data_IF_649774655524
#
_entry.id   IF_649774655524
#
_cell.length_a   1.000
_cell.length_b   1.000
_cell.length_c   1.000
_cell.angle_alpha   90.00
_cell.angle_beta   90.00
_cell.angle_gamma   90.00
#
_symmetry.space_group_name_H-M   'P 1'
#
loop_
_entity.id
_entity.type
_entity.pdbx_description
1 polymer ?
#
# COMPACT_ATOMS: atom_id res chain seq x y z
N UNK A 1 7.03 -3.08 14.42
CA UNK A 1 7.39 -2.17 13.10
C UNK A 1 7.35 -0.70 13.56
N UNK A 2 5.96 -0.54 13.35
CA UNK A 2 5.84 0.49 12.96
C UNK A 2 5.48 1.57 14.10
N UNK A 3 5.73 0.72 15.36
CA UNK A 3 6.10 1.96 16.51
C UNK A 3 7.55 2.33 16.71
N UNK A 4 8.11 1.83 16.27
CA UNK A 4 9.70 2.29 16.14
C UNK A 4 9.53 3.95 15.81
N UNK A 5 8.70 4.25 14.55
CA UNK A 5 8.77 5.14 13.47
C UNK A 5 8.40 6.66 14.03
N UNK A 6 7.05 6.75 15.15
CA UNK A 6 6.94 7.70 15.76
C UNK A 6 8.10 8.43 16.84
N UNK A 7 9.22 7.36 17.32
CA UNK A 7 9.91 7.88 17.96
C UNK A 7 11.03 9.10 17.58
N UNK A 8 10.76 8.33 16.06
CA UNK A 8 12.17 9.70 15.28
C UNK A 8 11.16 11.00 15.49
N UNK A 9 9.94 11.06 14.98
CA UNK A 9 10.00 12.90 15.00
C UNK A 9 8.69 13.28 16.87
N UNK A 10 8.78 12.20 17.18
CA UNK A 10 7.39 12.56 18.25
C UNK A 10 8.96 12.51 19.86
N UNK A 11 9.58 11.61 19.60
CA UNK A 11 11.20 11.59 20.79
C UNK A 11 12.20 12.11 20.45
N UNK A 12 13.03 12.05 19.25
CA UNK A 12 13.77 12.45 18.92
C UNK A 12 13.92 14.34 18.26
N UNK A 13 12.50 14.47 18.01
CA UNK A 13 12.66 15.72 17.24
C UNK A 13 13.22 15.87 16.23
N UNK A 14 13.35 14.82 15.14
CA UNK A 14 13.95 14.56 14.17
C UNK A 14 12.95 14.55 12.89
N UNK A 15 12.67 15.33 11.28
CA UNK A 15 12.21 14.93 10.39
C UNK A 15 12.32 13.86 10.03
N UNK A 16 10.92 13.26 9.74
CA UNK A 16 11.16 11.53 8.87
C UNK A 16 10.23 11.49 7.93
N UNK A 17 11.01 11.53 7.04
CA UNK A 17 10.45 10.93 5.53
C UNK A 17 10.31 8.96 5.25
N UNK A 18 8.98 8.99 4.90
CA UNK A 18 9.07 7.55 4.64
C UNK A 18 7.83 6.92 5.95
N UNK A 19 8.04 5.66 6.12
CA UNK A 19 7.05 5.03 6.85
C UNK A 19 5.53 5.18 6.55
N UNK A 20 4.47 4.45 7.43
CA UNK A 20 3.11 4.90 7.64
C UNK A 20 2.93 5.25 8.57
N UNK A 21 2.02 6.47 8.30
CA UNK A 21 1.48 7.03 9.61
C UNK A 21 0.15 7.57 8.69
N UNK A 22 -0.29 8.19 10.50
CA UNK A 22 -2.37 8.32 10.38
C UNK A 22 -2.00 9.18 10.59
N UNK A 23 -3.29 10.25 11.32
CA UNK A 23 -3.80 11.51 11.52
C UNK A 23 -3.85 11.13 13.61
N UNK A 24 -3.85 10.61 14.07
CA UNK A 24 -3.41 10.22 15.30
C UNK A 24 -2.03 10.47 15.78
N UNK A 25 -0.92 9.30 15.03
CA UNK A 25 -0.01 9.46 14.89
C UNK A 25 0.86 10.75 14.52
N UNK A 26 0.48 11.55 13.58
CA UNK A 26 0.82 13.12 13.73
C UNK A 26 0.22 13.93 14.34
N UNK A 27 -0.86 14.14 14.65
CA UNK A 27 -1.18 14.83 16.12
C UNK A 27 -0.10 14.33 17.39
N UNK A 28 0.86 13.20 17.54
CA UNK A 28 1.92 13.18 18.89
C UNK A 28 3.20 13.85 18.55
N UNK A 29 3.31 13.78 17.29
CA UNK A 29 4.90 14.50 16.70
C UNK A 29 4.91 15.94 16.90
N UNK A 30 6.12 16.99 17.03
CA UNK A 30 6.48 17.84 16.86
C UNK A 30 7.12 18.64 15.68
N UNK A 31 7.96 17.00 15.44
CA UNK A 31 8.82 17.28 13.76
C UNK A 31 8.02 16.84 12.98
N UNK A 32 8.15 17.84 11.53
CA UNK A 32 7.56 17.24 10.43
C UNK A 32 7.90 15.88 9.92
N UNK A 33 6.75 14.31 9.78
CA UNK A 33 6.51 13.26 9.26
C UNK A 33 5.61 13.48 8.11
N UNK A 34 6.55 12.94 7.32
CA UNK A 34 6.07 12.81 5.18
C UNK A 34 5.97 11.41 5.20
N UNK A 35 4.90 11.05 4.47
CA UNK A 35 4.94 9.66 4.23
C UNK A 35 4.77 9.90 2.48
N UNK A 36 6.09 8.92 1.93
CA UNK A 36 6.78 9.00 0.92
C UNK A 36 5.17 8.11 -0.03
N UNK A 37 4.56 7.69 0.41
CA UNK A 37 3.16 7.14 -0.29
C UNK A 37 2.39 7.57 -0.05
N UNK A 38 0.84 7.27 0.02
CA UNK A 38 -0.64 7.54 0.39
C UNK A 38 -1.05 7.38 1.70
N UNK A 39 -1.27 8.00 2.28
CA UNK A 39 -2.17 7.72 3.59
C UNK A 39 -3.59 6.98 3.53
N UNK A 40 -2.94 5.51 4.48
CA UNK A 40 -4.24 4.40 4.56
C UNK A 40 -5.66 5.47 4.00
N UNK A 41 -6.00 6.69 4.69
CA UNK A 41 -7.65 7.15 4.67
C UNK A 41 -7.81 7.72 3.18
N UNK A 42 -6.68 8.05 2.42
CA UNK A 42 -6.97 8.79 1.53
C UNK A 42 -7.16 7.45 0.30
N UNK A 43 -6.13 6.71 0.16
CA UNK A 43 -5.85 5.01 -0.69
C UNK A 43 -7.34 4.69 -0.71
N UNK A 44 -7.90 4.13 0.67
CA UNK A 44 -8.96 3.80 0.51
C UNK A 44 -10.38 4.30 0.03
N UNK A 45 -10.25 5.69 0.15
CA UNK A 45 -11.15 6.46 -0.43
C UNK A 45 -11.13 6.61 -1.88
N UNK A 46 -10.05 6.75 -2.18
CA UNK A 46 -9.76 6.67 -3.53
C UNK A 46 -10.07 4.94 -4.32
N UNK A 47 -9.40 3.99 -3.42
CA UNK A 47 -9.75 2.62 -3.80
C UNK A 47 -10.97 2.31 -4.41
N UNK A 48 -12.07 2.89 -3.02
CA UNK A 48 -13.30 2.77 -3.29
C UNK A 48 -14.10 3.43 -4.23
N UNK A 49 -13.86 4.50 -4.46
CA UNK A 49 -14.13 5.26 -5.89
C UNK A 49 -13.91 4.61 -6.97
N UNK A 50 -12.61 4.26 -7.60
CA UNK A 50 -12.15 3.52 -8.52
C UNK A 50 -12.82 2.29 -8.57
N UNK A 51 -13.27 1.42 -7.80
CA UNK A 51 -14.13 0.89 -7.84
C UNK A 51 -15.65 1.04 -8.87
N UNK A 52 -15.99 2.06 -7.91
CA UNK A 52 -17.16 2.40 -8.12
C UNK A 52 -17.55 2.77 -9.70
N UNK A 53 -16.57 4.02 -10.03
CA UNK A 53 -16.67 4.36 -11.04
C UNK A 53 -16.18 3.63 -12.08
N UNK A 54 -15.98 2.48 -11.98
CA UNK A 54 -15.36 1.36 -13.08
C UNK A 54 -16.91 0.00 -13.07
N UNK A 55 -17.75 0.30 -11.83
CA UNK A 55 -18.92 -0.75 -12.39
C UNK A 55 -18.56 -1.78 -11.14
N UNK A 56 -17.77 -1.81 -10.22
CA UNK A 56 -17.23 -2.82 -9.79
C UNK A 56 -18.02 -2.64 -8.27
N UNK A 57 -18.94 -1.98 -8.05
CA UNK A 57 -19.87 -1.76 -6.65
C UNK A 57 -20.89 -2.42 -6.83
N UNK A 58 -21.60 -1.85 -7.82
CA UNK A 58 -23.48 -2.15 -8.26
C UNK A 58 -23.59 -3.53 -8.28
N UNK A 59 -24.28 -3.94 -7.39
CA UNK A 59 -25.03 -5.25 -7.47
C UNK A 59 -24.24 -6.20 -6.66
N UNK A 60 -23.17 -5.81 -6.01
CA UNK A 60 -21.94 -6.83 -4.90
C UNK A 60 -22.63 -6.82 -3.47
N UNK A 61 -22.44 -8.39 -2.96
CA UNK A 61 -22.54 -8.18 -1.24
C UNK A 61 -21.32 -8.51 -0.99
N UNK A 62 -20.96 -7.73 -0.45
CA UNK A 62 -19.51 -7.90 -0.13
C UNK A 62 -19.36 -8.06 1.87
N UNK A 63 -18.44 -8.99 1.75
CA UNK A 63 -17.46 -9.17 3.21
C UNK A 63 -16.64 -8.10 3.09
N UNK A 64 -16.70 -7.22 4.53
CA UNK A 64 -15.59 -6.71 5.16
C UNK A 64 -14.62 -7.70 6.32
N UNK A 65 -13.43 -7.81 5.43
CA UNK A 65 -12.55 -8.65 6.31
C UNK A 65 -11.26 -7.60 6.93
N UNK A 66 -11.03 -7.57 8.43
CA UNK A 66 -9.87 -6.54 8.95
C UNK A 66 -9.08 -7.07 10.08
N UNK A 67 -8.22 -6.85 10.50
CA UNK A 67 -7.42 -7.27 11.68
C UNK A 67 -7.67 -6.48 12.85
N UNK A 68 -8.19 -6.72 14.10
CA UNK A 68 -8.46 -6.19 15.26
C UNK A 68 -7.00 -4.95 15.52
N UNK A 69 -5.95 -5.46 15.28
CA UNK A 69 -4.45 -5.15 15.56
C UNK A 69 -3.93 -3.54 14.27
N UNK A 70 -5.16 -3.90 13.47
CA UNK A 70 -5.02 -2.84 12.47
C UNK A 70 -6.76 -1.77 12.21
N UNK A 71 -7.14 -1.97 13.29
CA UNK A 71 -8.48 -1.08 13.58
C UNK A 71 -9.11 -0.26 12.68
N UNK A 72 -8.31 0.63 12.80
CA UNK A 72 -8.11 1.87 12.07
C UNK A 72 -8.58 1.88 10.61
N UNK A 73 -7.42 1.04 10.13
CA UNK A 73 -7.64 0.25 8.32
C UNK A 73 -9.10 -0.14 8.21
N UNK A 74 -9.66 -0.69 9.18
CA UNK A 74 -10.68 -1.42 8.59
C UNK A 74 -11.76 -0.53 8.85
N UNK A 75 -11.90 0.39 9.64
CA UNK A 75 -12.95 1.26 10.09
C UNK A 75 -12.60 2.99 8.88
N UNK A 76 -11.93 3.04 8.43
CA UNK A 76 -11.70 3.72 7.03
C UNK A 76 -12.07 2.90 5.74
N UNK A 77 -12.00 1.55 5.98
CA UNK A 77 -12.32 0.51 4.77
C UNK A 77 -13.80 0.77 4.64
N UNK A 78 -14.29 0.46 5.76
CA UNK A 78 -15.86 0.88 6.38
C UNK A 78 -16.10 1.92 6.02
N UNK A 79 -16.24 3.03 6.33
CA UNK A 79 -16.37 4.25 5.90
C UNK A 79 -16.24 4.54 4.68
N UNK A 80 -15.43 4.41 3.57
CA UNK A 80 -15.17 4.42 2.46
C UNK A 80 -16.16 3.49 1.09
N UNK A 81 -16.20 2.21 1.84
CA UNK A 81 -17.28 1.66 1.50
C UNK A 81 -18.81 2.04 1.10
N UNK A 82 -18.99 2.29 2.78
CA UNK A 82 -20.03 2.84 2.66
C UNK A 82 -20.29 4.23 2.13
N UNK A 83 -19.38 5.13 1.66
CA UNK A 83 -19.59 6.44 0.63
C UNK A 83 -19.85 6.12 -0.42
N UNK A 84 -19.56 5.19 -1.09
CA UNK A 84 -19.79 5.01 -2.56
C UNK A 84 -20.96 3.64 -2.71
N UNK A 85 -22.04 3.54 -1.50
CA UNK A 85 -23.16 2.52 -1.11
C UNK A 85 -23.00 1.12 -1.77
N UNK A 86 -21.67 0.79 -1.08
CA UNK A 86 -21.65 -0.62 -1.22
C UNK A 86 -22.56 -1.54 -0.70
N UNK A 87 -22.93 -2.76 -0.65
CA UNK A 87 -23.89 -3.48 0.44
C UNK A 87 -22.72 -4.27 1.26
N UNK A 88 -22.26 -3.86 1.99
CA UNK A 88 -21.64 -5.09 3.15
C UNK A 88 -22.95 -5.55 3.90
N UNK A 89 -22.45 -6.67 3.57
CA UNK A 89 -23.46 -7.94 4.14
C UNK A 89 -22.86 -8.75 5.43
N UNK A 90 -21.95 -8.75 5.35
CA UNK A 90 -20.52 -9.14 6.53
C UNK A 90 -19.86 -8.32 7.13
N UNK A 91 -19.59 -8.24 8.37
CA UNK A 91 -18.26 -7.25 8.73
C UNK A 91 -17.79 -8.77 9.73
N UNK A 92 -16.47 -8.51 9.33
CA UNK A 92 -15.32 -9.82 10.23
C UNK A 92 -14.56 -8.79 10.62
N UNK A 93 -14.08 -8.62 11.74
CA UNK A 93 -12.93 -8.23 12.58
C UNK A 93 -12.05 -9.29 13.09
N UNK A 94 -11.07 -9.76 12.59
CA UNK A 94 -10.19 -10.74 13.03
C UNK A 94 -9.19 -10.68 13.90
N UNK A 95 -9.00 -11.34 15.40
CA UNK A 95 -8.40 -11.02 16.25
C UNK A 95 -6.93 -12.28 16.14
N UNK A 96 -7.59 -13.16 15.29
CA UNK A 96 -6.57 -13.95 14.47
C UNK A 96 -5.03 -13.46 14.63
N UNK A 97 -3.98 -14.14 15.50
CA UNK A 97 -2.60 -13.24 15.32
C UNK A 97 -1.54 -14.52 15.13
N UNK A 98 -2.29 -15.85 14.46
CA UNK A 98 -1.28 -16.56 13.76
C UNK A 98 -0.74 -17.40 14.83
N UNK A 99 -1.01 -17.53 15.76
CA UNK A 99 -0.20 -18.19 17.18
C UNK A 99 -0.73 -19.34 17.68
N UNK A 100 -2.21 -20.09 17.55
CA UNK A 100 -2.73 -21.09 17.94
C UNK A 100 -3.34 -21.37 16.34
N UNK A 101 -2.75 -22.58 15.47
CA UNK A 101 -3.23 -22.44 14.30
C UNK A 101 -4.32 -23.69 14.59
N UNK A 102 -5.29 -24.55 15.69
CA UNK A 102 -5.70 -25.14 15.77
C UNK A 102 -7.23 -24.40 16.19
N UNK A 103 -6.57 -23.45 17.17
CA UNK A 103 -7.94 -22.55 17.27
C UNK A 103 -8.55 -21.13 16.00
N UNK A 104 -7.28 -21.27 15.25
CA UNK A 104 -7.34 -20.55 14.21
C UNK A 104 -8.36 -20.68 13.22
N UNK A 105 -7.79 -21.54 12.79
CA UNK A 105 -8.71 -22.93 11.88
C UNK A 105 -10.05 -23.03 11.78
N UNK A 106 -10.22 -23.66 13.54
CA UNK A 106 -11.69 -23.58 13.93
C UNK A 106 -12.64 -22.29 13.66
N UNK A 107 -11.73 -21.41 14.31
CA UNK A 107 -12.46 -20.02 13.88
C UNK A 107 -12.62 -19.43 12.31
N UNK A 108 -11.91 -20.17 11.52
CA UNK A 108 -11.44 -19.46 9.96
C UNK A 108 -13.07 -20.54 9.53
N UNK A 109 -13.66 -22.01 10.00
CA UNK A 109 -14.40 -22.56 9.72
C UNK A 109 -15.92 -21.87 10.05
N UNK A 110 -15.52 -21.30 11.43
CA UNK A 110 -17.06 -20.71 11.11
C UNK A 110 -17.51 -19.24 10.39
N UNK A 111 -16.33 -18.69 10.11
CA UNK A 111 -16.17 -17.19 9.41
C UNK A 111 -16.72 -17.44 8.19
N UNK A 112 -16.75 -18.92 7.67
CA UNK A 112 -16.67 -19.52 6.22
C UNK A 112 -17.68 -19.78 6.14
N UNK A 113 -18.56 -20.13 6.94
CA UNK A 113 -20.07 -20.33 6.87
C UNK A 113 -21.04 -19.40 7.11
N UNK A 114 -20.34 -18.25 8.00
CA UNK A 114 -21.16 -16.97 8.14
C UNK A 114 -20.87 -16.03 6.85
N UNK A 115 -19.79 -16.22 6.12
CA UNK A 115 -19.28 -15.85 4.56
C UNK A 115 -20.60 -16.48 3.91
N UNK A 116 -20.33 -17.60 3.97
CA UNK A 116 -22.04 -18.55 2.96
C UNK A 116 -23.31 -17.84 3.01
N UNK A 117 -23.26 -17.89 4.38
CA UNK A 117 -25.24 -17.87 5.26
C UNK A 117 -25.44 -16.20 4.68
N UNK A 118 -24.20 -15.14 4.76
CA UNK A 118 -24.94 -14.09 4.55
C UNK A 118 -24.86 -13.90 2.71
N UNK A 119 -24.54 -15.01 2.08
CA UNK A 119 -24.69 -14.86 1.03
C UNK A 119 -23.97 -13.69 -0.05
N UNK A 120 -22.27 -13.63 0.43
CA UNK A 120 -21.79 -12.92 -0.11
C UNK A 120 -21.18 -13.38 -1.26
N UNK A 121 -20.57 -12.38 -2.45
CA UNK A 121 -19.90 -12.87 -3.80
C UNK A 121 -18.91 -12.08 -3.59
N UNK A 122 -18.28 -11.39 -2.91
CA UNK A 122 -17.05 -10.22 -3.06
C UNK A 122 -16.66 -10.66 -1.71
N UNK A 123 -15.38 -9.74 -1.63
CA UNK A 123 -14.66 -9.90 -0.13
C UNK A 123 -13.70 -8.20 -0.54
N UNK A 124 -13.62 -7.70 0.24
CA UNK A 124 -12.82 -6.11 0.22
C UNK A 124 -12.02 -6.41 1.84
N UNK A 125 -11.00 -6.84 1.25
CA UNK A 125 -9.57 -7.12 2.30
C UNK A 125 -8.90 -5.60 2.86
N UNK A 126 -9.55 -4.95 4.31
CA UNK A 126 -8.71 -3.78 4.64
C UNK A 126 -7.30 -4.12 5.30
N UNK A 127 -6.54 -4.85 4.76
CA UNK A 127 -5.26 -4.99 5.62
C UNK A 127 -4.40 -6.31 5.11
N UNK A 128 -3.80 -7.21 6.03
CA UNK A 128 -2.80 -8.05 5.32
C UNK A 128 -3.02 -9.17 6.16
N UNK A 129 -4.51 -9.37 6.05
CA UNK A 129 -5.11 -10.58 6.65
C UNK A 129 -4.91 -11.85 5.59
N UNK A 130 -3.65 -12.45 5.50
CA UNK A 130 -3.58 -13.02 4.70
C UNK A 130 -4.33 -14.73 5.14
N UNK A 131 -4.37 -15.11 6.39
CA UNK A 131 -5.14 -15.89 7.11
C UNK A 131 -6.70 -16.10 6.34
N UNK A 132 -7.23 -14.84 6.08
CA UNK A 132 -8.73 -14.74 5.59
C UNK A 132 -8.48 -15.77 4.28
N UNK A 133 -7.40 -15.21 2.99
CA UNK A 133 -7.70 -15.32 1.89
C UNK A 133 -7.14 -16.68 1.90
N UNK A 134 -6.35 -17.15 2.66
CA UNK A 134 -5.97 -18.58 2.82
C UNK A 134 -7.00 -19.77 3.31
N UNK A 135 -7.82 -19.44 4.39
CA UNK A 135 -8.51 -19.95 5.17
C UNK A 135 -9.80 -20.49 4.33
N UNK A 136 -10.54 -18.95 3.48
CA UNK A 136 -11.57 -18.98 2.84
C UNK A 136 -11.53 -19.99 1.44
N UNK A 137 -10.71 -19.79 0.86
CA UNK A 137 -10.09 -20.68 -0.22
C UNK A 137 -10.12 -22.15 0.22
N UNK A 138 -9.50 -22.36 1.06
CA UNK A 138 -9.53 -23.94 1.31
C UNK A 138 -10.96 -24.46 1.93
N UNK A 139 -11.65 -23.26 2.56
CA UNK A 139 -12.92 -23.33 2.57
C UNK A 139 -14.22 -23.89 1.41
N UNK A 140 -13.81 -23.68 0.44
CA UNK A 140 -14.45 -23.64 -1.14
C UNK A 140 -15.00 -22.42 -0.74
N UNK A 141 -14.72 -20.81 -0.58
CA UNK A 141 -15.57 -19.93 -0.60
C UNK A 141 -14.99 -19.04 -2.05
N UNK A 142 -16.00 -19.33 -3.36
CA UNK A 142 -15.61 -17.91 -4.35
C UNK A 142 -16.24 -17.21 -4.20
N UNK A 143 -15.18 -16.03 -4.42
CA UNK A 143 -15.46 -14.35 -4.12
C UNK A 143 -14.68 -13.74 -5.20
N UNK A 144 -15.22 -12.55 -5.50
CA UNK A 144 -14.36 -11.70 -6.31
C UNK A 144 -13.49 -10.90 -4.89
N UNK A 145 -12.26 -11.27 -5.45
CA UNK A 145 -11.68 -10.04 -4.31
C UNK A 145 -11.05 -8.95 -4.47
N UNK A 146 -10.96 -7.72 -3.20
CA UNK A 146 -10.73 -6.84 -3.31
C UNK A 146 -9.66 -6.12 -2.25
N UNK A 147 -8.48 -6.35 -2.76
CA UNK A 147 -7.17 -6.21 -1.96
C UNK A 147 -6.65 -4.73 -1.73
N UNK A 148 -7.44 -4.00 -0.90
CA UNK A 148 -6.12 -2.45 -0.93
C UNK A 148 -4.53 -2.65 -1.14
N UNK A 149 -3.91 -3.53 -0.47
CA UNK A 149 -2.76 -3.20 -0.31
C UNK A 149 -2.12 -3.91 -0.99
N UNK A 150 -1.84 -3.65 -2.10
CA UNK A 150 -0.83 -4.46 -3.31
C UNK A 150 0.47 -5.52 -2.59
N UNK A 151 0.98 -4.85 -1.77
CA UNK A 151 2.22 -5.17 -0.87
C UNK A 151 1.55 -6.97 -0.14
N UNK A 152 0.12 -7.10 0.08
CA UNK A 152 -0.05 -8.56 0.51
C UNK A 152 -0.23 -9.55 -0.61
N UNK A 153 -0.44 -8.78 -1.88
CA UNK A 153 0.49 -9.61 -3.08
C UNK A 153 1.15 -10.03 -3.86
N UNK A 154 2.39 -8.85 -3.68
CA UNK A 154 3.99 -9.28 -4.16
C UNK A 154 4.14 -9.92 -2.76
N UNK A 155 3.97 -10.25 -1.93
CA UNK A 155 5.10 -11.01 -0.97
C UNK A 155 4.20 -12.02 -0.56
N UNK A 156 3.89 -13.01 -1.60
CA UNK A 156 3.20 -14.36 -0.84
C UNK A 156 4.22 -15.33 -0.65
N UNK A 157 3.55 -16.57 0.20
CA UNK A 157 4.46 -17.18 1.11
C UNK A 157 3.82 -18.74 0.49
N UNK A 158 4.36 -19.47 1.24
CA UNK A 158 4.16 -21.14 1.18
C UNK A 158 2.87 -21.06 1.44
N UNK A 159 2.50 -20.35 3.23
CA UNK A 159 1.05 -20.93 3.29
C UNK A 159 0.12 -20.00 2.36
N UNK A 160 0.42 -19.07 1.52
CA UNK A 160 -0.52 -18.04 0.74
C UNK A 160 0.17 -17.95 -1.11
N UNK A 161 -0.73 -19.21 -1.97
CA UNK A 161 -0.18 -19.10 -3.15
C UNK A 161 -0.61 -18.11 -3.89
N UNK A 162 0.44 -18.14 -5.18
CA UNK A 162 -0.50 -16.93 -6.04
C UNK A 162 -1.95 -17.71 -6.85
N UNK A 163 -2.38 -18.91 -6.73
CA UNK A 163 -4.01 -19.19 -7.05
C UNK A 163 -4.74 -18.87 -6.18
N UNK A 164 -4.46 -18.79 -4.90
CA UNK A 164 -5.46 -18.10 -3.70
C UNK A 164 -5.79 -16.49 -4.14
N UNK A 165 -5.55 -16.04 -5.31
CA UNK A 165 -5.46 -14.63 -5.37
C UNK A 165 -5.27 -14.14 -6.51
N UNK A 166 -5.91 -15.13 -7.98
CA UNK A 166 -6.11 -14.51 -8.95
C UNK A 166 -7.06 -13.96 -9.13
N UNK A 167 -7.49 -13.10 -9.53
CA UNK A 167 -8.48 -12.49 -10.54
C UNK A 167 -8.72 -10.85 -9.08
N UNK A 168 -7.63 -10.77 -8.03
CA UNK A 168 -7.87 -10.31 -6.96
C UNK A 168 -7.44 -8.69 -7.93
N UNK A 169 -8.52 -7.52 -7.08
CA UNK A 169 -8.27 -6.12 -7.71
C UNK A 169 -7.52 -5.46 -6.51
N UNK A 170 -6.96 -4.66 -7.44
CA UNK A 170 -5.75 -3.77 -6.02
C UNK A 170 -5.81 -2.73 -6.44
N UNK A 171 -5.45 -1.47 -5.54
CA UNK A 171 -4.74 -0.31 -5.77
C UNK A 171 -3.17 -0.21 -6.13
N UNK A 172 -2.99 0.48 -7.35
CA UNK A 172 -1.85 0.87 -7.64
C UNK A 172 -1.37 1.84 -7.76
N UNK A 173 -0.07 2.20 -7.62
CA UNK A 173 0.75 3.39 -8.71
C UNK A 173 1.17 2.69 -9.88
N UNK A 174 2.68 3.23 -9.84
CA UNK A 174 3.41 2.24 -10.84
C UNK A 174 3.49 0.85 -10.35
N UNK A 175 3.77 -0.23 -11.15
CA UNK A 175 4.15 -1.39 -11.23
C UNK A 175 5.86 -1.51 -10.59
N UNK A 176 6.03 -2.64 -10.09
CA UNK A 176 7.65 -2.62 -9.40
C UNK A 176 8.53 -2.33 -10.99
N UNK A 177 8.00 -3.01 -12.31
CA UNK A 177 8.89 -2.92 -13.28
C UNK A 177 8.95 -1.17 -13.84
N UNK A 178 7.67 -1.40 -14.07
CA UNK A 178 7.29 0.33 -14.25
C UNK A 178 8.48 1.76 -13.70
N UNK A 179 8.17 1.56 -12.30
CA UNK A 179 9.01 2.25 -11.26
C UNK A 179 10.73 2.39 -11.81
N UNK A 180 11.08 0.72 -12.03
CA UNK A 180 12.17 0.67 -12.49
C UNK A 180 13.01 1.13 -13.61
N UNK A 181 12.24 1.48 -14.50
CA UNK A 181 12.29 1.89 -15.93
C UNK A 181 11.98 3.49 -16.09
N UNK A 182 11.78 3.86 -14.86
CA UNK A 182 11.88 5.78 -14.87
C UNK A 182 13.04 5.73 -15.18
N UNK A 183 13.01 7.04 -16.39
CA UNK A 183 14.08 7.89 -16.50
C UNK A 183 14.60 8.29 -14.90
N UNK A 184 14.08 8.94 -14.29
CA UNK A 184 14.76 8.98 -13.13
C UNK A 184 15.06 8.22 -12.30
N UNK A 185 14.35 6.65 -12.00
CA UNK A 185 14.93 5.84 -11.54
C UNK A 185 16.34 5.68 -12.01
N UNK A 186 16.60 5.28 -13.62
CA UNK A 186 17.89 4.86 -13.80
C UNK A 186 18.96 5.69 -13.81
N UNK A 187 18.61 7.55 -14.15
CA UNK A 187 19.90 8.21 -14.02
C UNK A 187 19.92 8.64 -12.84
N UNK A 188 18.83 8.73 -11.59
CA UNK A 188 19.26 9.61 -10.62
C UNK A 188 19.33 8.35 -9.55
N UNK A 189 18.77 6.99 -9.38
CA UNK A 189 19.15 6.04 -8.35
C UNK A 189 20.09 5.24 -8.98
N UNK A 190 19.63 4.09 -9.65
CA UNK A 190 20.40 3.35 -9.81
C UNK A 190 21.72 3.23 -10.43
N UNK A 191 22.11 3.80 -11.55
CA UNK A 191 23.54 4.80 -12.46
C UNK A 191 24.22 4.99 -11.33
N UNK A 192 23.81 5.93 -10.97
CA UNK A 192 25.13 6.54 -9.12
C UNK A 192 25.48 5.01 -8.03
N UNK A 193 24.21 4.66 -8.01
CA UNK A 193 24.51 3.01 -7.06
C UNK A 193 25.58 2.31 -7.34
N UNK A 194 25.05 2.00 -9.23
CA UNK A 194 26.22 1.07 -9.74
C UNK A 194 27.47 1.41 -9.84
N UNK A 195 27.64 2.63 -10.18
CA UNK A 195 29.28 3.80 -9.98
C UNK A 195 29.72 3.27 -8.61
N UNK A 196 28.91 3.46 -7.66
CA UNK A 196 29.38 3.79 -6.19
C UNK A 196 30.27 1.82 -5.78
N UNK A 197 29.29 1.02 -6.30
CA UNK A 197 29.20 -0.43 -5.85
C UNK A 197 28.81 -1.47 -7.14
N UNK A 198 30.14 -1.01 -7.54
CA UNK A 198 30.40 -2.48 -8.66
C UNK A 198 30.27 -3.65 -8.62
N UNK A 199 30.95 -3.89 -7.56
CA UNK A 199 30.67 -5.66 -6.43
C UNK A 199 29.22 -5.70 -6.55
N UNK A 200 28.34 -4.96 -6.76
CA UNK A 200 26.41 -5.25 -6.27
C UNK A 200 25.92 -5.64 -7.56
N UNK A 201 25.24 -6.58 -8.01
CA UNK A 201 23.83 -6.73 -8.85
C UNK A 201 23.05 -6.30 -8.35
N UNK A 202 22.66 -5.10 -9.01
CA UNK A 202 21.50 -4.36 -8.72
C UNK A 202 20.05 -5.09 -9.34
N UNK A 203 20.48 -6.14 -10.34
CA UNK A 203 19.21 -7.15 -10.86
C UNK A 203 17.70 -5.89 -11.20
N UNK A 204 16.85 -6.30 -12.04
CA UNK A 204 15.54 -5.71 -12.43
C UNK A 204 14.65 -6.68 -11.25
N UNK A 205 13.32 -6.20 -11.83
CA UNK A 205 11.97 -6.77 -11.13
C UNK A 205 11.72 -8.08 -11.91
N UNK A 206 12.08 -7.88 -13.16
CA UNK A 206 11.78 -8.86 -14.18
C UNK A 206 12.92 -10.19 -14.01
N UNK A 207 13.72 -9.97 -13.45
CA UNK A 207 14.84 -11.09 -13.50
C UNK A 207 15.51 -11.27 -12.16
N UNK A 208 14.54 -10.84 -11.05
CA UNK A 208 14.92 -10.88 -10.08
C UNK A 208 14.73 -12.98 -9.49
N UNK A 209 15.49 -13.42 -9.00
CA UNK A 209 15.92 -14.76 -8.84
C UNK A 209 15.21 -14.76 -6.94
N UNK A 210 14.67 -15.79 -6.90
CA UNK A 210 13.95 -15.86 -5.27
C UNK A 210 15.60 -16.30 -4.17
N UNK A 211 15.33 -15.35 -3.39
CA UNK A 211 16.40 -15.89 -2.54
C UNK A 211 17.46 -14.72 -2.59
N UNK A 212 17.57 -13.85 -3.44
CA UNK A 212 18.19 -13.11 -3.64
C UNK A 212 17.90 -11.76 -3.38
N UNK A 213 19.00 -10.75 -2.80
CA UNK A 213 18.69 -9.04 -2.28
C UNK A 213 18.10 -8.65 -3.57
N UNK A 214 16.86 -8.00 -3.35
CA UNK A 214 16.22 -6.86 -4.05
C UNK A 214 17.13 -5.55 -3.92
N UNK A 215 17.84 -5.67 -4.68
CA UNK A 215 18.68 -4.16 -3.89
C UNK A 215 17.86 -2.92 -5.26
N UNK A 216 17.76 -3.26 -6.15
CA UNK A 216 16.77 -2.36 -6.82
C UNK A 216 15.39 -1.54 -5.92
N UNK A 217 14.74 -2.73 -5.67
CA UNK A 217 13.74 -2.08 -4.89
C UNK A 217 14.00 -0.95 -3.46
N UNK A 218 14.99 -1.58 -3.21
CA UNK A 218 15.48 -0.44 -1.45
C UNK A 218 16.59 0.87 -2.23
N UNK A 219 16.64 0.64 -3.23
CA UNK A 219 17.52 1.73 -4.05
C UNK A 219 16.33 2.76 -4.14
N UNK A 220 15.55 2.36 -5.43
CA UNK A 220 14.43 3.27 -5.49
C UNK A 220 13.90 3.70 -4.47
N UNK A 221 13.17 3.30 -3.21
CA UNK A 221 12.74 3.40 -2.23
C UNK A 221 13.57 4.51 -1.42
N UNK A 222 14.47 4.21 -0.94
CA UNK A 222 15.46 5.55 -0.59
C UNK A 222 15.94 6.76 -1.04
N UNK A 223 16.20 6.67 -2.49
CA UNK A 223 16.56 7.21 -3.86
C UNK A 223 15.02 8.08 -3.60
N UNK A 224 13.89 7.74 -3.67
CA UNK A 224 12.40 8.87 -3.64
C UNK A 224 12.66 9.62 -2.55
N UNK A 225 12.77 8.81 -1.06
CA UNK A 225 12.98 9.57 -0.19
C UNK A 225 14.29 10.82 0.26
N UNK A 226 15.17 10.41 -0.73
CA UNK A 226 16.53 11.34 -0.61
C UNK A 226 16.02 13.00 -1.60
N UNK A 227 15.55 11.95 -2.96
CA UNK A 227 15.06 12.86 -3.56
C UNK A 227 13.75 14.49 -3.15
N UNK A 228 13.20 13.59 -2.30
CA UNK A 228 11.94 14.65 -1.82
C UNK A 228 12.32 14.99 -0.49
N UNK A 229 13.68 14.62 0.31
CA UNK A 229 14.11 15.84 1.38
C UNK A 229 14.81 17.02 0.52
N UNK A 230 15.76 16.24 -0.50
CA UNK A 230 16.39 17.23 -1.22
C UNK A 230 15.39 18.92 -1.97
N UNK A 231 14.67 18.18 -2.63
CA UNK A 231 13.36 19.05 -2.59
C UNK A 231 12.99 20.08 -1.87
N UNK A 232 12.64 19.35 -0.47
CA UNK A 232 11.78 20.32 0.05
C UNK A 232 12.91 21.41 0.95
N UNK A 233 14.03 20.48 1.44
CA UNK A 233 15.17 21.49 1.95
C UNK A 233 15.85 22.91 0.99
N UNK A 234 15.63 22.29 -0.60
CA UNK A 234 16.32 22.96 -1.79
C UNK A 234 15.15 24.33 -1.32
N UNK A 235 13.62 24.29 -1.21
CA UNK A 235 12.55 24.97 -1.31
C UNK A 235 12.86 26.18 0.28
N UNK A 236 13.17 25.47 1.41
CA UNK A 236 13.13 26.25 2.39
C UNK A 236 14.49 26.75 2.71
N UNK A 237 15.23 27.00 1.76
CA UNK A 237 16.79 27.63 1.31
C UNK A 237 17.45 27.21 2.61
N UNK A 238 18.73 28.26 2.78
CA UNK A 238 20.36 28.38 3.32
C UNK A 238 19.60 28.37 5.06
N UNK A 239 18.48 28.03 5.64
CA UNK A 239 18.19 27.97 7.03
C UNK A 239 16.88 26.80 7.38
N UNK A 240 17.32 25.88 7.72
CA UNK A 240 16.47 24.64 7.79
C UNK A 240 16.35 24.55 9.15
N UNK A 241 15.03 24.68 9.39
CA UNK A 241 14.06 24.76 10.97
C UNK A 241 13.22 23.75 10.52
N UNK A 242 12.61 23.11 11.76
CA UNK A 242 10.71 22.49 11.31
C UNK A 242 10.17 23.54 10.64
N UNK A 243 9.97 24.38 10.70
CA UNK A 243 9.20 25.35 10.75
C UNK A 243 9.34 25.98 8.89
N UNK A 244 10.32 26.19 8.62
CA UNK A 244 10.93 26.19 7.19
C UNK A 244 10.73 25.27 6.58
N UNK A 245 10.83 23.68 7.01
CA UNK A 245 10.58 22.81 6.40
C UNK A 245 9.14 22.27 6.29
N UNK A 246 8.46 22.90 7.01
CA UNK A 246 7.15 22.55 6.98
C UNK A 246 5.99 23.46 5.87
N UNK A 247 6.37 24.98 5.95
CA UNK A 247 6.45 26.27 5.18
C UNK A 247 7.01 25.28 3.30
N UNK A 248 8.02 25.06 3.37
CA UNK A 248 8.32 24.34 1.82
C UNK A 248 8.13 23.31 1.34
N UNK A 249 7.53 22.40 2.95
CA UNK A 249 6.55 20.91 1.74
C UNK A 249 5.25 21.23 1.79
N UNK A 250 4.43 22.34 2.12
CA UNK A 250 3.51 22.86 1.80
C UNK A 250 3.37 23.50 0.47
N UNK A 251 4.74 23.74 -0.47
CA UNK A 251 5.10 25.16 -1.42
C UNK A 251 5.20 23.93 -2.57
N UNK A 252 4.80 22.31 -2.53
CA UNK A 252 5.08 21.91 -3.43
C UNK A 252 3.65 21.16 -4.32
N UNK A 253 3.53 22.07 -5.55
CA UNK A 253 1.96 21.64 -5.80
C UNK A 253 1.92 20.07 -6.39
N UNK A 254 3.28 20.13 -7.61
CA UNK A 254 3.11 18.87 -8.09
C UNK A 254 5.02 18.50 -8.69
N UNK A 255 5.35 17.08 -8.07
CA UNK A 255 6.66 16.76 -8.85
C UNK A 255 6.30 14.75 -8.83
N UNK A 256 7.36 14.94 -10.23
CA UNK A 256 7.57 13.21 -10.04
C UNK A 256 8.65 12.64 -9.59
N UNK A 257 8.70 11.71 -8.93
CA UNK A 257 9.47 10.79 -7.72
C UNK A 257 9.77 9.28 -8.27
N UNK A 258 10.83 8.91 -8.30
CA UNK A 258 10.66 7.53 -8.91
C UNK A 258 9.58 6.72 -8.90
N UNK A 259 9.41 6.35 -7.40
CA UNK A 259 7.93 5.47 -7.11
C UNK A 259 6.54 6.24 -7.56
N UNK A 260 6.50 7.93 -7.65
CA UNK A 260 5.46 8.38 -7.85
C UNK A 260 5.41 9.10 -9.15
N UNK A 261 4.92 8.86 -10.03
CA UNK A 261 4.78 9.75 -11.57
C UNK A 261 4.18 11.07 -10.83
N UNK A 262 3.10 11.17 -9.85
CA UNK A 262 2.23 12.53 -9.50
C UNK A 262 2.29 12.21 -8.35
N UNK A 263 2.94 13.41 -7.76
CA UNK A 263 2.61 13.69 -6.38
C UNK A 263 2.95 15.14 -5.76
N UNK A 264 2.44 15.33 -4.80
CA UNK A 264 2.01 16.58 -4.26
C UNK A 264 2.40 17.21 -3.07
N UNK A 265 2.79 17.77 -2.17
CA UNK A 265 2.38 18.13 -0.64
C UNK A 265 2.20 20.34 -0.67
N UNK A 266 0.88 20.14 -0.53
CA UNK A 266 -0.04 21.04 0.06
C UNK A 266 -0.07 21.39 0.83
N UNK A 267 -0.74 22.69 1.28
CA UNK A 267 -1.41 22.75 3.01
C UNK A 267 -2.13 21.25 3.73
N UNK A 268 -1.66 21.35 4.76
CA UNK A 268 -2.60 19.89 5.00
C UNK A 268 -2.30 18.68 5.12
N UNK A 269 -1.27 18.49 3.72
CA UNK A 269 -1.41 17.40 3.01
C UNK A 269 0.05 16.74 3.54
N UNK A 270 0.46 15.95 4.14
CA UNK A 270 1.49 15.30 4.51
C UNK A 270 2.21 13.63 3.97
N UNK A 271 1.23 12.91 2.84
CA UNK A 271 1.50 12.01 2.21
C UNK A 271 1.73 12.15 1.09
N UNK A 272 2.72 11.96 -0.12
CA UNK A 272 3.50 12.56 -1.30
C UNK A 272 2.39 11.73 -2.30
N UNK A 273 2.34 10.58 -2.49
CA UNK A 273 1.84 10.03 -3.56
C UNK A 273 0.59 10.08 -3.69
N UNK A 274 0.32 10.66 -5.57
CA UNK A 274 -1.22 10.93 -6.03
C UNK A 274 -1.41 10.06 -7.31
N UNK A 275 -0.45 9.46 -7.36
CA UNK A 275 -0.87 8.25 -8.26
C UNK A 275 -1.51 7.15 -8.64
N UNK A 276 -2.39 6.87 -9.11
CA UNK A 276 -3.69 5.95 -8.57
C UNK A 276 -4.12 4.82 -10.30
N UNK A 277 -3.85 3.58 -9.92
CA UNK A 277 -4.57 3.02 -10.93
C UNK A 277 -5.40 1.59 -10.28
N UNK A 278 -6.37 1.15 -11.03
CA UNK A 278 -6.39 -0.03 -10.78
C UNK A 278 -5.77 -1.80 -11.54
N UNK A 279 -5.76 -2.56 -10.76
CA UNK A 279 -4.82 -3.60 -11.37
C UNK A 279 -4.87 -5.05 -10.72
N UNK A 280 -5.20 -5.71 -11.92
CA UNK A 280 -5.54 -7.27 -11.41
C UNK A 280 -4.05 -8.30 -10.75
N UNK A 281 -4.36 -9.03 -10.00
CA UNK A 281 -3.45 -10.33 -9.67
C UNK A 281 -3.32 -11.53 -10.47
N UNK A 282 -2.28 -11.76 -11.43
CA UNK A 282 -2.39 -13.30 -12.19
C UNK A 282 -1.34 -13.69 -11.63
N UNK A 283 -1.95 -14.91 -11.69
CA UNK A 283 -0.88 -16.68 -11.72
C UNK A 283 0.11 -16.44 -12.76
N UNK A 284 1.20 -16.12 -12.97
CA UNK A 284 2.42 -16.26 -14.17
C UNK A 284 2.98 -17.50 -13.83
N UNK A 285 3.03 -18.28 -12.93
CA UNK A 285 3.13 -19.90 -12.46
C UNK A 285 5.02 -19.77 -12.03
N UNK A 286 4.94 -17.89 -11.34
CA UNK A 286 6.02 -17.57 -10.48
C UNK A 286 5.64 -17.94 -9.35
N UNK A 287 6.52 -17.84 -8.00
CA UNK A 287 6.26 -18.03 -6.79
C UNK A 287 5.25 -16.91 -6.10
N UNK A 288 5.48 -15.54 -6.97
CA UNK A 288 4.85 -14.17 -6.65
C UNK A 288 3.86 -14.15 -7.35
N UNK A 289 3.31 -14.41 -8.19
CA UNK A 289 2.53 -13.82 -9.27
C UNK A 289 2.94 -12.59 -9.97
N UNK A 290 1.81 -11.96 -10.41
CA UNK A 290 2.07 -10.49 -11.53
C UNK A 290 0.93 -9.81 -11.10
N UNK A 291 1.42 -8.31 -10.78
CA UNK A 291 0.68 -7.48 -10.81
C UNK A 291 0.25 -6.61 -12.23
N UNK A 292 -0.86 -6.91 -12.52
CA UNK A 292 -1.15 -6.38 -14.41
C UNK A 292 -1.96 -4.98 -14.09
N UNK A 293 -1.71 -4.03 -14.62
CA UNK A 293 -2.18 -2.68 -14.75
C UNK A 293 -3.66 -2.91 -15.39
N UNK A 294 -4.91 -2.76 -15.01
CA UNK A 294 -6.29 -2.47 -15.75
C UNK A 294 -6.74 -0.98 -16.16
N UNK A 295 -6.40 0.00 -15.44
CA UNK A 295 -6.38 1.43 -15.76
C UNK A 295 -5.26 2.02 -16.08
N UNK A 296 -5.62 3.31 -16.82
CA UNK A 296 -4.30 4.20 -16.95
C UNK A 296 -4.65 4.97 -15.31
N UNK A 297 -3.04 5.34 -15.45
CA UNK A 297 -2.78 5.99 -14.49
C UNK A 297 -3.43 7.27 -14.32
N UNK A 298 -4.53 7.66 -12.93
CA UNK A 298 -5.01 8.57 -12.58
C UNK A 298 -3.71 9.30 -11.49
N UNK A 299 -3.92 10.68 -11.82
CA UNK A 299 -3.26 11.78 -11.39
C UNK A 299 -4.79 12.25 -9.91
N UNK A 300 -4.40 11.97 -8.93
CA UNK A 300 -5.30 12.24 -8.27
C UNK A 300 -4.55 13.47 -6.64
N UNK A 301 -4.11 14.62 -7.84
CA UNK A 301 -3.78 15.75 -7.13
C UNK A 301 -4.53 16.32 -6.81
N UNK A 302 -4.71 16.77 -5.44
CA UNK A 302 -6.32 17.30 -4.60
C UNK A 302 -5.91 18.79 -5.24
#
# INVERSE_FOLDING_TARGET
AEISNICIPGQQNTVLIGGRTDEERLAQVQAPWIENGTMVKRRMAVFASLLDQNGMIEGRKFVLIGRSDTEETYNVARESMAAVGAEVVLEVLSDQTGGDTEGEDAWWDVMAERVRSAGADSMLMAGGDRAALRNLFWAGIELDLFIMNSETLSSMSSSVTPEMAVGAITLTGLTEQEQFETENSQTNCIAPFEAAHPEIVVGTPETHEDGIEKWWRSIMTYCTQLQLFEMIATAAGPVLTHDTFREAMESIPQASLPVCPFGSLVPGKVDFCDAFRLSSFEDDGSDNGLIVPMTEIMDGTP
#
